data_IF_523792679113
#
_entry.id   IF_523792679113
#
_cell.length_a   1.000
_cell.length_b   1.000
_cell.length_c   1.000
_cell.angle_alpha   90.00
_cell.angle_beta   90.00
_cell.angle_gamma   90.00
#
_symmetry.space_group_name_H-M   'P 1'
#
loop_
_entity.id
_entity.type
_entity.pdbx_description
1 polymer ?
#
# COMPACT_ATOMS: atom_id res chain seq x y z
N UNK A 1 -11.86 33.65 -23.84
CA UNK A 1 -12.76 33.24 -22.70
C UNK A 1 -11.89 33.23 -21.50
N UNK A 2 -12.27 33.64 -20.09
CA UNK A 2 -11.17 33.64 -18.91
C UNK A 2 -11.24 32.21 -18.82
N UNK A 3 -10.35 31.55 -18.57
CA UNK A 3 -9.95 30.13 -18.00
C UNK A 3 -10.02 29.95 -16.85
N UNK A 4 -10.17 28.38 -16.24
CA UNK A 4 -9.72 28.50 -14.54
C UNK A 4 -8.86 28.82 -13.96
N UNK A 5 -7.54 28.97 -15.03
CA UNK A 5 -6.47 29.68 -14.36
C UNK A 5 -6.24 31.36 -13.88
N UNK A 6 -7.17 31.33 -15.15
CA UNK A 6 -7.51 33.33 -15.07
C UNK A 6 -8.25 33.76 -14.18
N UNK A 7 -8.75 32.60 -13.53
CA UNK A 7 -9.90 33.03 -12.45
C UNK A 7 -9.31 32.43 -11.02
N UNK A 8 -8.42 31.59 -10.98
CA UNK A 8 -7.32 31.40 -9.92
C UNK A 8 -6.31 32.44 -9.90
N UNK A 9 -5.90 33.26 -10.67
CA UNK A 9 -4.81 34.36 -10.96
C UNK A 9 -5.24 35.55 -10.34
N UNK A 10 -6.73 35.47 -10.20
CA UNK A 10 -7.37 36.68 -9.40
C UNK A 10 -7.85 36.67 -7.51
N UNK A 11 -8.42 35.04 -7.68
CA UNK A 11 -8.66 34.57 -6.60
C UNK A 11 -7.38 34.27 -5.22
N UNK A 12 -6.08 34.28 -6.03
CA UNK A 12 -5.14 33.82 -5.13
C UNK A 12 -4.37 32.50 -5.57
N UNK A 13 -3.40 32.20 -6.49
CA UNK A 13 -3.27 31.36 -6.82
C UNK A 13 -2.80 29.85 -5.75
N UNK A 14 -2.34 30.47 -4.67
CA UNK A 14 -1.90 29.76 -3.40
C UNK A 14 -1.89 30.36 -1.78
N UNK A 15 -3.72 30.88 -1.79
CA UNK A 15 -3.98 31.46 -0.84
C UNK A 15 -4.48 30.14 0.58
N UNK A 16 -5.20 30.65 1.59
CA UNK A 16 -5.79 30.25 2.72
C UNK A 16 -6.58 28.81 2.04
N UNK A 17 -7.55 29.02 1.35
CA UNK A 17 -7.97 27.97 1.14
C UNK A 17 -7.59 27.10 0.42
N UNK A 18 -6.68 27.05 -0.51
CA UNK A 18 -6.11 26.19 -1.29
C UNK A 18 -4.73 25.42 -0.59
N UNK A 19 -3.97 25.98 0.63
CA UNK A 19 -3.28 25.61 1.86
C UNK A 19 -3.90 24.56 2.79
N UNK A 20 -5.00 24.83 3.01
CA UNK A 20 -6.19 24.23 4.15
C UNK A 20 -6.20 22.92 3.09
N UNK A 21 -6.75 23.11 1.99
CA UNK A 21 -7.03 21.90 1.45
C UNK A 21 -6.02 20.93 0.61
N UNK A 22 -4.99 21.83 0.61
CA UNK A 22 -3.66 20.82 0.35
C UNK A 22 -3.21 20.39 1.58
N UNK A 23 -2.90 20.72 2.44
CA UNK A 23 -2.56 19.83 3.46
C UNK A 23 -3.66 18.17 4.09
N UNK A 24 -4.75 19.09 4.18
CA UNK A 24 -6.00 17.71 4.17
C UNK A 24 -5.48 16.81 3.38
N UNK A 25 -5.40 17.01 2.07
CA UNK A 25 -5.42 16.17 0.86
C UNK A 25 -4.01 15.54 0.50
N UNK A 26 -2.96 16.09 1.15
CA UNK A 26 -1.24 15.67 2.08
C UNK A 26 -1.53 14.22 3.05
N UNK A 27 -2.59 15.05 4.01
CA UNK A 27 -2.97 13.51 4.74
C UNK A 27 -2.92 12.33 4.52
N UNK A 28 -3.83 11.91 3.05
CA UNK A 28 -4.10 11.05 2.02
C UNK A 28 -2.43 10.25 1.69
N UNK A 29 -1.71 11.28 1.42
CA UNK A 29 -0.82 10.93 0.96
C UNK A 29 0.41 9.96 2.26
N UNK A 30 0.30 10.65 3.43
CA UNK A 30 0.67 10.02 4.72
C UNK A 30 -0.22 9.00 5.03
N UNK A 31 -0.96 8.73 4.40
CA UNK A 31 -1.69 7.46 4.86
C UNK A 31 -1.75 6.40 3.98
N UNK A 32 -1.36 6.58 2.90
CA UNK A 32 -1.22 5.82 1.70
C UNK A 32 0.11 5.17 1.78
N UNK A 33 1.44 5.41 2.08
CA UNK A 33 2.53 4.89 2.56
C UNK A 33 2.23 3.48 3.04
N UNK A 34 1.39 3.07 4.30
CA UNK A 34 2.11 2.29 4.85
C UNK A 34 1.05 1.22 3.98
N UNK A 35 0.03 1.23 2.91
CA UNK A 35 -0.59 0.29 2.56
C UNK A 35 0.50 0.06 1.38
N UNK A 36 0.97 0.61 0.76
CA UNK A 36 2.38 0.54 -0.14
C UNK A 36 3.24 -0.14 0.51
N UNK A 37 4.16 0.26 1.56
CA UNK A 37 5.26 -0.06 1.80
C UNK A 37 5.59 -0.59 3.09
N UNK A 38 4.37 -0.90 3.77
CA UNK A 38 3.87 -2.00 4.96
C UNK A 38 4.21 -3.05 4.94
N UNK A 39 4.19 -3.82 3.39
CA UNK A 39 5.11 -5.04 3.40
C UNK A 39 5.99 -5.57 4.23
N UNK A 40 7.07 -4.32 4.03
CA UNK A 40 8.14 -4.48 5.09
C UNK A 40 8.66 -4.90 6.15
N UNK A 41 7.27 -4.43 6.83
CA UNK A 41 7.19 -4.63 8.27
C UNK A 41 5.31 -5.49 8.86
N UNK A 42 4.91 -5.75 7.75
CA UNK A 42 3.79 -6.95 8.09
C UNK A 42 4.57 -8.45 7.61
N UNK A 43 5.17 -8.61 6.59
CA UNK A 43 6.25 -9.64 5.99
C UNK A 43 6.97 -9.81 6.17
N UNK A 44 7.98 -9.38 7.31
CA UNK A 44 9.45 -9.24 7.85
C UNK A 44 9.58 -11.07 8.13
N UNK A 45 10.45 -11.62 7.40
CA UNK A 45 10.69 -13.03 7.54
C UNK A 45 12.04 -13.03 8.94
N UNK A 46 11.48 -13.45 9.93
CA UNK A 46 12.50 -14.01 11.31
C UNK A 46 13.38 -14.91 10.71
N UNK A 47 14.49 -15.49 11.23
CA UNK A 47 15.46 -16.43 11.43
C UNK A 47 14.37 -17.93 11.85
N UNK A 48 14.36 -18.89 11.13
CA UNK A 48 13.18 -19.53 10.80
C UNK A 48 14.01 -21.16 11.17
N UNK A 49 13.21 -22.31 11.92
CA UNK A 49 13.71 -23.57 11.86
C UNK A 49 12.63 -24.34 11.71
N UNK A 50 12.96 -25.60 11.17
CA UNK A 50 11.67 -27.06 11.41
C UNK A 50 11.26 -27.30 12.86
N UNK A 51 10.37 -27.16 12.70
CA UNK A 51 9.76 -27.78 13.94
C UNK A 51 9.45 -29.88 13.99
N UNK A 52 10.29 -29.89 15.41
CA UNK A 52 11.20 -31.33 15.21
C UNK A 52 10.36 -32.03 16.38
N UNK A 53 9.06 -33.16 16.36
CA UNK A 53 8.05 -33.31 17.05
C UNK A 53 8.93 -34.93 17.89
N UNK A 54 9.15 -34.72 19.59
CA UNK A 54 10.19 -35.43 20.14
C UNK A 54 11.58 -34.40 20.93
N UNK A 55 12.11 -33.55 19.74
CA UNK A 55 12.88 -33.06 20.02
C UNK A 55 12.91 -32.21 21.77
N UNK A 56 11.69 -31.20 21.85
CA UNK A 56 11.50 -30.49 22.58
C UNK A 56 11.22 -31.61 24.20
N UNK A 57 10.65 -32.82 23.89
CA UNK A 57 10.32 -33.82 25.01
C UNK A 57 12.16 -34.16 25.47
N UNK A 58 12.97 -34.24 24.42
CA UNK A 58 14.20 -34.67 24.62
C UNK A 58 14.89 -33.83 25.09
N UNK A 59 15.02 -32.60 24.51
CA UNK A 59 15.76 -31.36 25.46
C UNK A 59 15.44 -31.57 26.73
N UNK A 60 13.92 -31.48 26.78
CA UNK A 60 13.55 -31.86 29.02
C UNK A 60 14.69 -32.50 29.52
N UNK A 61 13.81 -33.72 28.81
CA UNK A 61 14.76 -35.22 30.04
C UNK A 61 16.42 -35.05 30.07
N UNK A 62 16.82 -34.02 28.87
CA UNK A 62 18.06 -33.94 28.83
C UNK A 62 18.80 -32.93 29.65
N UNK A 63 17.97 -32.14 29.48
CA UNK A 63 18.48 -30.63 30.63
C UNK A 63 19.30 -29.39 29.58
N UNK A 64 18.46 -29.76 28.19
CA UNK A 64 20.13 -29.08 27.55
C UNK A 64 19.30 -27.42 27.42
N UNK A 65 20.63 -26.66 26.86
CA UNK A 65 20.55 -25.16 26.60
C UNK A 65 20.03 -25.10 25.16
N UNK A 66 19.18 -24.19 24.78
CA UNK A 66 18.97 -24.09 23.63
C UNK A 66 19.61 -23.62 22.81
N UNK A 67 21.31 -23.51 22.94
CA UNK A 67 22.43 -23.61 22.13
C UNK A 67 22.53 -25.25 21.83
N UNK A 68 22.57 -26.25 22.73
CA UNK A 68 22.88 -27.43 22.79
C UNK A 68 22.03 -28.19 21.83
N UNK A 69 20.38 -28.14 21.48
CA UNK A 69 19.24 -28.58 20.82
C UNK A 69 19.44 -28.07 19.84
N UNK A 70 19.92 -26.58 19.28
CA UNK A 70 19.98 -26.17 18.00
C UNK A 70 21.31 -26.57 17.60
N UNK A 71 22.52 -26.85 18.09
CA UNK A 71 23.59 -28.00 17.69
C UNK A 71 23.52 -29.04 16.83
N UNK A 72 22.44 -29.89 17.59
CA UNK A 72 22.51 -31.25 17.30
C UNK A 72 21.03 -31.03 16.10
N UNK A 73 19.92 -30.48 16.17
CA UNK A 73 18.71 -30.57 15.40
C UNK A 73 18.73 -29.98 14.73
N UNK A 74 19.42 -28.79 14.28
CA UNK A 74 19.53 -27.65 13.11
C UNK A 74 20.88 -28.45 12.37
N UNK A 75 21.11 -28.33 10.81
CA UNK A 75 22.30 -28.62 9.99
C UNK A 75 22.69 -27.20 10.06
N UNK A 76 23.68 -27.54 10.04
CA UNK A 76 24.78 -26.49 10.64
C UNK A 76 25.36 -25.81 8.94
N UNK A 77 26.17 -24.82 9.33
CA UNK A 77 26.14 -23.57 7.92
C UNK A 77 26.81 -24.37 7.23
N UNK A 78 25.92 -24.53 5.59
CA UNK A 78 26.34 -25.02 4.54
C UNK A 78 27.60 -24.33 3.93
N UNK A 79 27.89 -24.85 2.93
CA UNK A 79 29.34 -24.83 2.31
C UNK A 79 29.47 -23.24 1.84
N UNK A 80 30.57 -22.74 2.07
CA UNK A 80 30.45 -20.88 2.41
C UNK A 80 30.29 -20.48 0.28
N UNK A 81 28.97 -19.77 -0.05
CA UNK A 81 28.41 -19.78 -1.35
C UNK A 81 27.17 -20.06 -1.36
N UNK A 82 26.60 -20.77 -0.75
CA UNK A 82 25.17 -20.50 -0.90
C UNK A 82 24.44 -20.19 0.21
N UNK A 83 23.08 -19.70 -0.13
CA UNK A 83 21.83 -18.92 0.96
C UNK A 83 21.75 -19.82 1.45
N UNK A 84 22.16 -19.61 3.01
CA UNK A 84 21.74 -20.15 4.28
C UNK A 84 20.84 -22.12 3.94
N UNK A 85 21.33 -23.06 3.74
CA UNK A 85 20.35 -24.07 3.68
C UNK A 85 20.12 -24.94 4.95
N UNK A 86 20.15 -24.41 6.00
CA UNK A 86 20.06 -25.44 7.08
C UNK A 86 18.72 -24.56 7.78
N UNK A 87 17.72 -23.70 7.15
CA UNK A 87 16.88 -22.93 7.93
C UNK A 87 15.54 -23.84 7.60
N UNK A 88 15.39 -24.16 5.59
CA UNK A 88 14.62 -25.31 5.13
C UNK A 88 15.10 -26.75 5.07
N UNK A 89 15.57 -27.01 6.09
CA UNK A 89 15.96 -29.09 6.10
C UNK A 89 15.83 -28.98 7.30
N UNK A 90 15.62 -30.22 8.11
CA UNK A 90 15.93 -31.28 8.93
C UNK A 90 16.65 -32.30 8.90
N UNK A 91 17.32 -32.78 9.74
CA UNK A 91 17.77 -34.43 9.73
C UNK A 91 16.43 -35.32 9.81
N UNK A 92 16.42 -36.10 8.78
CA UNK A 92 15.44 -37.27 9.59
C UNK A 92 15.64 -37.92 10.43
N UNK A 93 15.39 -38.10 12.07
CA UNK A 93 15.76 -38.59 12.59
C UNK A 93 14.19 -38.58 13.50
N UNK A 94 13.86 -39.61 14.16
CA UNK A 94 12.88 -40.00 14.88
C UNK A 94 13.44 -39.61 16.28
N UNK A 95 13.00 -38.40 16.51
CA UNK A 95 13.35 -38.10 17.75
C UNK A 95 12.62 -38.31 18.90
N UNK A 96 11.46 -39.18 19.00
CA UNK A 96 10.95 -39.97 19.84
C UNK A 96 11.37 -41.31 20.21
N UNK A 97 12.32 -42.14 19.53
CA UNK A 97 12.99 -43.14 20.40
C UNK A 97 14.23 -42.98 21.54
N UNK A 98 13.30 -43.83 22.21
CA UNK A 98 13.76 -43.93 23.67
C UNK A 98 15.10 -44.47 24.01
N UNK A 99 16.15 -44.80 22.53
CA UNK A 99 17.45 -45.04 22.61
C UNK A 99 18.64 -44.19 21.94
N UNK A 100 18.06 -42.94 21.82
CA UNK A 100 18.74 -41.29 21.70
C UNK A 100 19.62 -41.45 23.29
N UNK A 101 20.64 -40.86 23.00
CA UNK A 101 21.65 -40.09 24.06
C UNK A 101 21.30 -38.79 24.64
N UNK A 102 21.39 -38.32 25.49
CA UNK A 102 21.89 -37.01 26.20
C UNK A 102 23.15 -36.44 25.62
N UNK A 103 24.10 -36.82 25.42
CA UNK A 103 25.77 -36.53 25.64
C UNK A 103 25.83 -35.96 23.65
N UNK A 104 25.21 -37.49 22.99
CA UNK A 104 25.10 -37.18 21.38
C UNK A 104 23.73 -37.61 21.10
N UNK A 105 22.91 -37.45 20.64
CA UNK A 105 21.64 -38.34 19.86
C UNK A 105 22.11 -38.67 18.43
N UNK A 106 22.85 -37.95 17.80
CA UNK A 106 23.05 -38.41 16.43
C UNK A 106 24.26 -39.47 16.48
N UNK A 107 25.35 -39.78 17.61
CA UNK A 107 26.23 -40.74 16.99
C UNK A 107 26.04 -42.24 17.20
N UNK A 108 24.60 -42.55 17.14
CA UNK A 108 23.89 -43.91 17.05
C UNK A 108 23.60 -43.87 15.84
N UNK A 109 23.64 -43.11 15.04
CA UNK A 109 22.87 -42.84 13.78
C UNK A 109 24.09 -42.45 12.41
N UNK A 110 24.41 -41.90 12.77
CA UNK A 110 26.01 -41.60 11.91
C UNK A 110 27.08 -41.27 12.07
N UNK A 111 28.28 -42.06 11.61
CA UNK A 111 29.70 -41.37 12.08
C UNK A 111 30.07 -40.32 12.07
N UNK A 112 29.61 -39.83 11.22
CA UNK A 112 29.60 -38.45 10.58
C UNK A 112 28.28 -37.14 10.33
N UNK A 113 27.97 -36.25 11.09
CA UNK A 113 26.89 -35.90 10.68
C UNK A 113 26.33 -34.99 9.59
N UNK A 114 27.59 -35.19 8.38
CA UNK A 114 27.12 -34.86 7.19
C UNK A 114 26.27 -35.79 6.17
N UNK A 115 26.97 -36.94 6.59
CA UNK A 115 25.96 -38.12 5.96
C UNK A 115 24.72 -38.47 6.44
N UNK A 116 24.01 -37.50 7.64
CA UNK A 116 22.67 -37.99 7.68
C UNK A 116 21.64 -37.19 6.69
N UNK A 117 20.60 -37.89 6.66
CA UNK A 117 19.84 -37.69 5.57
C UNK A 117 19.09 -36.51 5.42
N UNK A 118 19.12 -35.50 4.99
CA UNK A 118 18.47 -34.00 5.26
C UNK A 118 17.19 -34.19 4.42
N UNK A 119 15.88 -33.64 5.22
CA UNK A 119 14.70 -33.84 4.74
C UNK A 119 13.95 -32.50 4.22
N UNK A 120 13.16 -32.71 3.99
CA UNK A 120 11.91 -31.48 4.35
C UNK A 120 11.47 -31.43 5.27
N UNK A 121 10.73 -29.69 6.15
CA UNK A 121 9.73 -29.61 7.43
C UNK A 121 8.55 -29.98 6.83
N UNK A 122 8.31 -31.20 7.75
CA UNK A 122 6.82 -31.68 7.26
C UNK A 122 5.79 -31.18 8.64
N UNK A 123 6.67 -30.46 9.89
CA UNK A 123 5.59 -30.54 10.41
C UNK A 123 5.22 -28.96 11.74
N UNK A 124 5.69 -28.18 10.71
CA UNK A 124 5.05 -26.93 10.76
C UNK A 124 6.88 -26.23 11.11
N UNK A 125 7.39 -25.00 11.49
CA UNK A 125 8.43 -24.30 11.93
C UNK A 125 8.00 -23.60 13.16
N UNK A 126 9.62 -23.41 13.82
CA UNK A 126 9.66 -22.32 14.77
C UNK A 126 10.29 -21.02 14.31
N UNK A 127 9.83 -19.78 15.14
CA UNK A 127 10.28 -18.24 14.24
C UNK A 127 11.10 -18.01 15.78
N UNK A 128 11.99 -17.37 15.04
CA UNK A 128 12.73 -16.35 16.50
C UNK A 128 12.62 -15.46 16.28
N UNK A 129 11.28 -14.68 16.84
CA UNK A 129 10.74 -13.77 17.15
C UNK A 129 9.39 -13.44 18.78
N UNK A 130 9.52 -12.26 18.94
CA UNK A 130 8.51 -12.12 19.98
C UNK A 130 7.18 -10.97 19.30
N UNK A 131 7.57 -11.09 17.88
CA UNK A 131 6.45 -10.98 17.20
C UNK A 131 5.65 -11.76 16.63
N UNK A 132 4.40 -10.79 15.46
CA UNK A 132 3.95 -11.99 14.86
C UNK A 132 4.30 -11.37 13.34
N UNK A 133 4.24 -12.12 11.92
CA UNK A 133 4.10 -11.41 11.05
C UNK A 133 3.28 -12.17 9.65
N UNK A 134 3.13 -11.70 8.21
CA UNK A 134 1.96 -12.50 7.44
C UNK A 134 2.67 -13.48 7.34
N UNK A 135 3.94 -13.83 7.26
CA UNK A 135 5.39 -14.78 7.32
C UNK A 135 5.49 -15.81 8.05
N UNK A 136 5.33 -15.71 9.29
CA UNK A 136 4.80 -16.52 10.79
C UNK A 136 3.29 -17.22 11.14
N UNK A 137 2.46 -16.24 10.78
CA UNK A 137 0.93 -16.51 10.76
C UNK A 137 0.63 -17.93 9.71
N UNK A 138 1.20 -17.63 8.47
CA UNK A 138 0.88 -18.20 7.60
C UNK A 138 1.99 -19.41 6.85
N UNK A 139 2.89 -19.50 7.66
CA UNK A 139 4.17 -20.73 7.30
C UNK A 139 5.11 -20.26 6.01
N UNK A 140 4.99 -18.79 5.37
CA UNK A 140 5.70 -18.45 3.85
C UNK A 140 6.75 -18.34 3.60
N UNK A 141 7.52 -19.69 4.41
CA UNK A 141 9.06 -19.51 4.00
C UNK A 141 9.23 -20.88 3.06
N UNK A 142 10.61 -21.02 2.54
CA UNK A 142 10.99 -21.75 1.98
C UNK A 142 10.36 -22.24 0.70
N UNK A 143 9.91 -23.46 0.65
CA UNK A 143 8.93 -23.96 -0.58
C UNK A 143 7.58 -22.87 -0.72
N UNK A 144 7.28 -22.33 0.39
CA UNK A 144 6.32 -21.01 0.66
C UNK A 144 6.57 -19.87 0.32
N UNK A 145 7.89 -19.43 0.00
CA UNK A 145 8.11 -17.93 -0.16
C UNK A 145 8.15 -17.37 -1.01
N UNK A 146 7.63 -17.80 -2.08
CA UNK A 146 7.16 -17.37 -3.22
C UNK A 146 5.63 -16.84 -3.08
N UNK A 147 4.80 -16.92 -2.00
CA UNK A 147 3.42 -16.56 -1.93
C UNK A 147 3.94 -15.50 -1.02
N UNK A 148 4.79 -15.12 0.02
CA UNK A 148 5.05 -13.60 0.14
C UNK A 148 5.17 -13.11 -0.93
N UNK A 149 5.94 -13.06 -2.08
CA UNK A 149 6.08 -12.17 -3.30
C UNK A 149 4.59 -12.28 -4.12
N UNK A 150 4.34 -13.28 -4.38
CA UNK A 150 2.39 -12.88 -4.54
C UNK A 150 1.90 -12.05 -3.77
N UNK A 151 1.94 -11.95 -2.45
CA UNK A 151 1.52 -10.75 -1.68
C UNK A 151 1.49 -9.47 -1.72
N UNK A 152 2.94 -8.75 -2.28
CA UNK A 152 3.37 -7.60 -2.73
C UNK A 152 3.02 -7.39 -4.45
N UNK A 153 3.30 -8.73 -5.61
CA UNK A 153 2.64 -8.50 -6.97
C UNK A 153 0.83 -8.52 -6.68
N UNK A 154 0.21 -8.66 -5.87
CA UNK A 154 -1.45 -8.65 -5.97
C UNK A 154 -1.92 -6.93 -5.68
N UNK A 155 -1.04 -6.82 -4.68
CA UNK A 155 -1.21 -4.79 -4.66
C UNK A 155 -0.79 -3.90 -5.64
N UNK A 156 0.34 -5.30 -6.81
CA UNK A 156 1.01 -3.90 -7.65
C UNK A 156 0.15 -3.86 -8.87
N UNK A 157 -0.60 -5.33 -9.19
CA UNK A 157 -1.75 -5.64 -9.88
C UNK A 157 -3.22 -4.96 -10.04
N UNK A 158 -3.02 -4.96 -8.73
CA UNK A 158 -4.52 -4.11 -8.55
C UNK A 158 -4.22 -2.94 -8.87
N UNK A 159 -3.26 -2.06 -8.26
CA UNK A 159 -2.32 -0.51 -8.87
C UNK A 159 -2.75 -0.33 -10.38
N UNK A 160 -2.23 -1.19 -10.75
CA UNK A 160 -2.47 -1.40 -12.35
C UNK A 160 -3.61 -1.28 -13.34
N UNK A 161 -4.54 -2.16 -12.68
CA UNK A 161 -6.25 -2.20 -13.33
C UNK A 161 -6.50 -0.81 -12.34
N UNK A 162 -6.51 -0.58 -11.42
CA UNK A 162 -7.08 0.40 -10.39
C UNK A 162 -6.61 1.66 -11.21
N UNK A 163 -5.66 2.17 -11.56
CA UNK A 163 -4.81 2.87 -11.95
C UNK A 163 -5.75 3.60 -13.46
N UNK A 164 -5.98 2.14 -14.03
CA UNK A 164 -6.95 2.68 -15.54
C UNK A 164 -8.48 2.62 -15.19
N UNK A 165 -9.37 1.96 -14.02
CA UNK A 165 -10.41 1.98 -14.25
C UNK A 165 -10.94 2.65 -13.24
N UNK A 166 -10.20 3.20 -12.74
CA UNK A 166 -11.27 4.16 -11.44
C UNK A 166 -11.19 5.83 -11.42
N UNK A 167 -9.34 5.67 -12.52
CA UNK A 167 -9.49 7.17 -13.27
C UNK A 167 -10.15 7.80 -13.77
N UNK A 168 -10.37 6.72 -15.15
CA UNK A 168 -11.48 7.01 -15.88
C UNK A 168 -13.14 6.97 -14.92
N UNK A 169 -13.39 6.46 -14.10
CA UNK A 169 -14.64 6.85 -13.50
C UNK A 169 -14.44 7.80 -12.90
N UNK A 170 -13.20 8.42 -12.06
CA UNK A 170 -13.49 9.70 -11.38
C UNK A 170 -13.43 10.56 -12.23
N UNK A 171 -12.90 10.51 -13.53
CA UNK A 171 -13.50 11.71 -15.00
C UNK A 171 -14.58 12.03 -15.05
N UNK A 172 -15.11 10.60 -14.97
CA UNK A 172 -17.00 10.55 -15.39
C UNK A 172 -18.04 11.13 -14.26
N UNK A 173 -17.23 10.40 -12.90
CA UNK A 173 -18.52 10.61 -12.32
C UNK A 173 -18.02 11.39 -10.47
N UNK A 174 -17.08 12.33 -11.06
CA UNK A 174 -16.60 13.65 -10.23
C UNK A 174 -15.02 12.70 -8.95
N UNK A 175 -14.25 13.86 -9.24
CA UNK A 175 -13.42 13.37 -8.37
C UNK A 175 -13.64 12.98 -6.58
N UNK A 176 -14.29 13.99 -6.37
CA UNK A 176 -14.99 13.69 -4.76
C UNK A 176 -15.14 12.75 -4.40
N UNK A 177 -16.21 12.22 -5.45
CA UNK A 177 -17.15 11.08 -4.90
C UNK A 177 -16.27 9.69 -5.29
N UNK A 178 -15.55 9.51 -6.14
CA UNK A 178 -14.67 8.44 -6.75
C UNK A 178 -13.34 8.57 -5.27
N UNK A 179 -12.69 9.76 -4.86
CA UNK A 179 -12.33 9.69 -3.81
C UNK A 179 -12.61 8.85 -2.28
N UNK A 180 -13.99 9.45 -2.22
CA UNK A 180 -14.62 8.39 -0.99
C UNK A 180 -14.89 6.96 -0.91
N UNK A 181 -15.39 6.97 -1.98
CA UNK A 181 -15.61 5.09 -2.27
C UNK A 181 -14.00 4.50 -2.34
N UNK A 182 -13.32 4.76 -2.70
CA UNK A 182 -11.61 4.31 -2.79
C UNK A 182 -11.15 4.57 -1.51
N UNK A 183 -11.80 5.34 -0.68
CA UNK A 183 -11.32 5.28 0.96
C UNK A 183 -11.96 4.56 1.48
N UNK A 184 -13.26 4.07 1.33
CA UNK A 184 -14.34 3.56 2.09
C UNK A 184 -13.90 2.27 1.61
N UNK A 185 -13.42 2.50 0.13
CA UNK A 185 -13.32 -0.02 0.06
C UNK A 185 -11.82 0.46 0.53
N UNK A 186 -10.82 1.24 0.58
CA UNK A 186 -9.79 0.62 1.51
C UNK A 186 -9.44 0.39 2.95
N UNK A 187 -10.36 1.33 3.60
CA UNK A 187 -10.32 1.19 5.00
C UNK A 187 -11.18 -0.02 5.46
N UNK A 188 -12.59 -0.72 4.57
CA UNK A 188 -13.10 -1.63 4.90
C UNK A 188 -12.35 -2.93 4.56
N UNK A 189 -11.34 -2.88 3.40
CA UNK A 189 -10.89 -4.54 2.72
C UNK A 189 -9.12 -3.89 3.75
N UNK A 190 -8.73 -3.03 4.16
CA UNK A 190 -7.55 -3.23 4.80
C UNK A 190 -8.19 -3.78 6.77
N UNK A 191 -8.83 -3.83 6.86
CA UNK A 191 -10.02 -4.25 8.39
C UNK A 191 -10.05 -5.30 8.24
N UNK A 192 -10.88 -6.27 7.06
CA UNK A 192 -11.06 -7.13 6.81
C UNK A 192 -9.90 -8.37 6.28
N UNK A 193 -8.55 -7.91 5.70
CA UNK A 193 -7.21 -8.31 6.00
C UNK A 193 -6.82 -8.31 6.73
N UNK A 194 -7.21 -7.67 8.13
CA UNK A 194 -6.19 -7.71 9.49
C UNK A 194 -7.22 -9.44 10.21
N UNK A 195 -8.72 -9.19 10.20
CA UNK A 195 -9.05 -10.28 10.77
C UNK A 195 -9.31 -11.10 9.81
N UNK A 196 -8.90 -11.58 8.56
CA UNK A 196 -8.87 -13.05 7.57
C UNK A 196 -8.51 -13.98 8.41
N UNK A 197 -8.83 -15.03 8.43
CA UNK A 197 -8.14 -15.97 9.03
C UNK A 197 -7.28 -16.88 8.22
N UNK A 198 -7.92 -16.70 6.76
CA UNK A 198 -6.94 -17.59 5.41
C UNK A 198 -6.07 -16.62 4.65
N UNK A 199 -5.15 -17.13 4.22
CA UNK A 199 -4.07 -16.59 3.71
C UNK A 199 -4.62 -16.07 2.08
N UNK A 200 -5.20 -16.90 1.74
CA UNK A 200 -6.36 -16.43 0.03
C UNK A 200 -6.87 -15.18 0.40
N UNK A 201 -8.06 -15.43 1.54
CA UNK A 201 -8.93 -14.05 2.06
C UNK A 201 -7.96 -12.60 2.36
N UNK A 202 -6.94 -12.79 3.09
CA UNK A 202 -5.85 -11.80 3.14
C UNK A 202 -5.67 -11.56 1.62
N UNK A 203 -4.90 -12.27 1.00
CA UNK A 203 -4.41 -11.68 -0.73
C UNK A 203 -5.79 -11.04 -1.38
N UNK A 204 -6.87 -11.62 -1.28
CA UNK A 204 -7.93 -11.04 -2.38
C UNK A 204 -8.48 -9.94 -1.60
N UNK A 205 -8.46 -9.14 -0.63
CA UNK A 205 -8.50 -8.23 0.53
C UNK A 205 -7.54 -7.55 0.28
N UNK A 206 -6.07 -8.07 0.19
CA UNK A 206 -4.84 -7.06 -0.10
C UNK A 206 -4.90 -6.91 -1.95
N UNK A 207 -5.68 -7.66 -3.13
CA UNK A 207 -5.87 -6.86 -4.25
C UNK A 207 -6.63 -5.89 -4.50
N UNK A 208 -7.69 -6.51 -3.48
CA UNK A 208 -9.03 -5.11 -3.50
C UNK A 208 -8.22 -3.82 -2.95
N UNK A 209 -7.57 -3.75 -2.02
CA UNK A 209 -7.13 -2.55 -1.37
C UNK A 209 -5.75 -2.06 -2.29
N UNK A 210 -5.57 -2.64 -2.90
CA UNK A 210 -4.43 -2.44 -4.53
C UNK A 210 -5.72 -1.66 -5.55
N UNK A 211 -6.14 -2.29 -5.60
CA UNK A 211 -7.11 -1.75 -6.89
C UNK A 211 -7.68 -0.24 -6.47
N UNK A 212 -7.76 -0.08 -5.33
CA UNK A 212 -8.78 1.32 -5.29
C UNK A 212 -7.00 2.45 -4.29
N UNK A 213 -6.15 1.88 -3.82
CA UNK A 213 -4.94 2.80 -2.98
C UNK A 213 -4.54 3.58 -4.20
N UNK A 214 -3.87 3.07 -5.13
CA UNK A 214 -3.46 4.60 -6.15
C UNK A 214 -4.28 5.13 -6.49
N UNK A 215 -5.26 4.57 -7.01
CA UNK A 215 -6.28 5.40 -7.83
C UNK A 215 -6.93 6.43 -6.87
N UNK A 216 -6.96 6.35 -5.27
CA UNK A 216 -7.07 7.22 -4.28
C UNK A 216 -6.03 8.38 -4.56
N UNK A 217 -4.71 7.81 -4.21
CA UNK A 217 -3.79 8.54 -4.39
C UNK A 217 -4.31 9.48 -5.51
N UNK A 218 -4.19 9.25 -6.77
CA UNK A 218 -3.79 10.11 -7.89
C UNK A 218 -4.99 11.05 -7.57
N UNK A 219 -6.19 10.66 -7.41
CA UNK A 219 -7.40 11.54 -7.76
C UNK A 219 -7.18 12.67 -6.46
N UNK A 220 -6.81 12.26 -5.36
CA UNK A 220 -6.06 13.74 -4.32
C UNK A 220 -4.98 14.00 -5.18
N UNK A 221 -4.08 13.71 -5.81
CA UNK A 221 -3.23 15.00 -6.28
C UNK A 221 -3.84 15.45 -7.72
N UNK A 222 -4.36 15.30 -7.97
CA UNK A 222 -5.21 16.11 -9.18
C UNK A 222 -6.03 17.07 -8.58
N UNK A 223 -7.02 16.36 -7.40
CA UNK A 223 -8.13 17.66 -7.06
C UNK A 223 -7.16 18.41 -6.33
N UNK A 224 -5.82 18.41 -5.70
CA UNK A 224 -5.24 19.48 -5.51
C UNK A 224 -4.89 20.89 -6.92
N UNK A 225 -4.39 20.04 -7.44
CA UNK A 225 -3.73 20.86 -8.63
C UNK A 225 -4.80 21.22 -9.52
N UNK A 226 -6.38 21.10 -9.33
CA UNK A 226 -7.03 21.36 -10.18
C UNK A 226 -7.08 22.89 -9.17
N UNK A 227 -7.35 22.78 -7.88
CA UNK A 227 -7.47 24.03 -7.15
C UNK A 227 -6.35 25.01 -6.97
N UNK A 228 -4.80 24.58 -7.46
CA UNK A 228 -3.53 26.03 -7.34
C UNK A 228 -3.31 26.46 -8.78
N UNK A 229 -2.98 27.75 -8.62
CA UNK A 229 -2.44 28.13 -9.77
C UNK A 229 -1.32 27.27 -10.11
N UNK A 230 -1.50 27.57 -11.56
CA UNK A 230 -0.07 27.13 -12.57
C UNK A 230 1.23 26.99 -12.26
N UNK A 231 1.72 27.92 -11.20
CA UNK A 231 2.93 28.28 -10.96
C UNK A 231 3.29 27.55 -9.90
N UNK A 232 2.44 27.11 -9.04
CA UNK A 232 2.42 26.99 -7.75
C UNK A 232 2.08 25.12 -8.06
N UNK A 233 1.65 24.35 -8.62
CA UNK A 233 1.49 23.07 -9.64
C UNK A 233 2.72 22.17 -9.09
N UNK A 234 3.93 22.84 -9.62
CA UNK A 234 5.49 21.49 -9.38
C UNK A 234 5.64 21.79 -7.64
N UNK A 235 5.62 23.20 -6.67
CA UNK A 235 5.26 22.70 -5.43
C UNK A 235 4.68 22.42 -5.08
N UNK A 236 3.56 21.91 -4.71
CA UNK A 236 2.17 21.18 -4.31
C UNK A 236 2.34 19.58 -4.25
N UNK A 237 2.82 19.25 -5.65
CA UNK A 237 3.71 17.95 -6.09
C UNK A 237 4.57 17.39 -5.29
N UNK A 238 5.60 18.36 -5.28
CA UNK A 238 7.15 17.93 -4.58
C UNK A 238 6.53 17.80 -3.15
N UNK A 239 5.51 18.27 -2.44
CA UNK A 239 5.44 18.66 -1.21
C UNK A 239 4.41 17.34 -0.66
N UNK A 240 3.63 16.87 -1.89
CA UNK A 240 2.86 16.08 -1.71
C UNK A 240 3.57 14.49 -1.84
N UNK A 241 4.41 14.87 -2.46
CA UNK A 241 5.23 13.14 -2.24
C UNK A 241 6.47 12.96 -0.71
N UNK A 242 7.04 14.86 -0.51
CA UNK A 242 7.57 14.64 0.89
C UNK A 242 6.13 14.00 2.27
N UNK A 243 4.96 14.45 1.80
CA UNK A 243 4.52 14.24 3.08
C UNK A 243 4.44 12.11 2.86
N UNK A 244 3.99 11.46 1.85
CA UNK A 244 4.55 10.36 1.60
C UNK A 244 6.01 9.76 2.35
N UNK A 245 6.91 10.47 2.33
CA UNK A 245 8.03 10.09 3.09
C UNK A 245 7.48 10.78 4.67
N UNK A 246 6.70 11.32 5.17
CA UNK A 246 6.93 11.59 6.06
C UNK A 246 5.91 10.23 6.68
N UNK A 247 4.95 9.93 5.97
CA UNK A 247 4.33 8.42 6.22
C UNK A 247 5.08 6.95 6.40
N UNK A 248 6.39 7.04 5.98
CA UNK A 248 6.65 6.19 5.63
C UNK A 248 7.68 6.85 7.31
N UNK A 249 7.92 7.32 8.00
CA UNK A 249 8.73 7.35 9.10
C UNK A 249 7.36 7.24 10.36
N UNK A 250 6.41 7.78 9.80
CA UNK A 250 5.32 7.39 10.87
C UNK A 250 5.31 5.82 11.10
N UNK A 251 5.26 5.63 10.03
CA UNK A 251 5.40 4.27 9.81
C UNK A 251 5.98 2.73 10.78
N UNK A 252 7.26 3.34 10.30
CA UNK A 252 8.81 2.72 11.02
C UNK A 252 8.10 2.76 12.50
N UNK A 253 7.84 4.43 12.98
CA UNK A 253 7.75 3.99 14.22
C UNK A 253 6.39 3.57 14.87
N UNK A 254 5.11 3.33 14.07
CA UNK A 254 4.38 2.72 14.86
C UNK A 254 4.54 0.99 14.95
N UNK A 255 5.33 0.38 13.64
CA UNK A 255 5.93 -0.66 13.41
C UNK A 255 6.55 -1.58 14.85
N UNK A 256 7.74 -0.36 15.17
CA UNK A 256 8.70 -0.77 16.28
C UNK A 256 7.71 -0.72 17.45
N UNK A 257 6.65 0.03 17.84
CA UNK A 257 5.50 -0.32 18.63
C UNK A 257 4.85 -1.14 18.82
N UNK A 258 4.56 -1.78 16.96
CA UNK A 258 3.21 -3.05 17.35
C UNK A 258 4.30 -3.82 16.78
N UNK A 259 5.03 -5.26 17.04
CA UNK A 259 5.45 -6.24 16.85
C UNK A 259 5.04 -7.32 15.90
N UNK A 260 3.13 -6.50 16.35
CA UNK A 260 2.17 -7.66 15.61
C UNK A 260 1.56 -7.40 14.40
N UNK A 261 1.59 -8.06 13.15
CA UNK A 261 1.12 -7.76 11.80
C UNK A 261 -0.49 -7.49 11.96
N UNK A 262 -1.18 -8.03 12.43
CA UNK A 262 -2.67 -7.76 12.29
C UNK A 262 -2.81 -6.56 12.86
N UNK A 263 -2.49 -5.90 14.34
CA UNK A 263 -2.63 -4.54 15.24
C UNK A 263 -1.71 -3.57 14.26
N UNK A 264 -0.78 -4.11 13.65
CA UNK A 264 -0.54 -2.96 12.68
C UNK A 264 -1.20 -2.42 11.68
N UNK A 265 -1.90 -3.51 10.98
CA UNK A 265 -2.93 -3.00 9.72
C UNK A 265 -3.80 -2.53 10.24
N UNK A 266 -4.15 -2.91 11.61
CA UNK A 266 -5.62 -2.25 11.93
C UNK A 266 -5.50 -0.98 12.16
N UNK A 267 -4.30 -0.53 13.11
CA UNK A 267 -3.42 0.78 13.80
C UNK A 267 -3.75 1.69 12.11
N UNK A 268 -3.16 1.04 11.08
CA UNK A 268 -2.67 2.26 9.96
C UNK A 268 -3.85 2.45 9.50
N UNK A 269 -5.21 1.14 9.25
CA UNK A 269 -6.34 1.62 8.48
C UNK A 269 -7.60 2.02 8.83
N UNK A 270 -7.41 2.24 9.99
CA UNK A 270 -8.71 2.26 10.97
C UNK A 270 -8.60 4.23 10.78
N UNK A 271 -7.56 4.58 11.24
CA UNK A 271 -7.47 6.48 11.19
C UNK A 271 -8.08 6.42 9.55
N UNK A 272 -7.98 5.94 8.58
CA UNK A 272 -8.54 6.01 7.24
C UNK A 272 -10.37 6.45 7.33
N UNK A 273 -10.91 5.79 7.76
CA UNK A 273 -12.17 6.43 8.06
C UNK A 273 -12.22 7.52 8.36
N UNK A 274 -11.61 8.51 8.89
CA UNK A 274 -11.94 9.69 9.02
C UNK A 274 -11.79 10.42 7.65
N UNK A 275 -10.53 9.68 6.74
CA UNK A 275 -10.64 11.00 5.90
C UNK A 275 -12.48 10.71 5.24
N UNK A 276 -13.42 9.87 5.41
CA UNK A 276 -14.87 10.27 5.18
C UNK A 276 -15.20 11.61 5.37
N UNK A 277 -14.77 11.76 6.97
CA UNK A 277 -15.00 13.30 6.93
C UNK A 277 -14.74 14.71 5.45
N UNK A 278 -14.26 14.03 5.08
CA UNK A 278 -13.60 15.26 3.41
C UNK A 278 -15.24 15.40 2.61
N UNK A 279 -16.34 14.28 2.63
CA UNK A 279 -17.56 14.78 2.47
C UNK A 279 -17.52 16.37 2.39
N UNK A 280 -17.74 16.69 3.37
CA UNK A 280 -18.14 17.88 4.07
C UNK A 280 -16.98 19.02 4.24
N UNK A 281 -15.86 18.76 4.09
CA UNK A 281 -14.72 19.81 4.66
C UNK A 281 -13.83 20.00 3.28
N UNK A 282 -14.32 19.01 1.41
CA UNK A 282 -13.55 19.46 0.43
C UNK A 282 -14.66 19.74 -1.41
N UNK A 283 -14.66 20.80 -1.39
CA UNK A 283 -15.79 20.93 -2.29
C UNK A 283 -15.30 19.56 -3.63
N UNK A 284 -15.97 19.53 -4.62
CA UNK A 284 -16.20 19.12 -6.30
C UNK A 284 -14.90 19.93 -6.54
N UNK A 285 -14.28 19.61 -7.69
CA UNK A 285 -13.02 20.43 -8.72
C UNK A 285 -14.02 20.92 -9.33
N UNK A 286 -13.77 22.66 -9.30
CA UNK A 286 -14.52 23.85 -10.84
C UNK A 286 -14.15 23.25 -11.99
N UNK A 287 -13.11 22.81 -12.03
CA UNK A 287 -12.69 22.43 -13.72
C UNK A 287 -13.65 21.24 -13.95
N UNK A 288 -13.97 20.08 -13.21
CA UNK A 288 -15.14 18.74 -13.23
C UNK A 288 -16.15 19.39 -13.66
N UNK A 289 -16.48 20.59 -12.68
CA UNK A 289 -17.81 21.04 -12.86
C UNK A 289 -18.19 21.30 -14.09
N UNK A 290 -17.24 22.48 -14.57
CA UNK A 290 -17.60 22.88 -16.06
C UNK A 290 -17.58 21.98 -17.11
N UNK A 291 -16.48 21.16 -16.66
CA UNK A 291 -16.52 20.40 -18.13
C UNK A 291 -17.46 19.31 -18.25
N UNK A 292 -18.52 18.96 -16.90
CA UNK A 292 -19.69 18.10 -17.30
C UNK A 292 -21.33 19.20 -17.32
N UNK A 293 -20.69 20.79 -17.64
CA UNK A 293 -21.52 21.36 -17.95
C UNK A 293 -22.50 22.49 -16.70
N UNK A 294 -21.74 22.05 -15.63
CA UNK A 294 -22.77 22.14 -14.13
C UNK A 294 -22.03 23.63 -13.59
N UNK A 295 -22.47 24.35 -14.44
CA UNK A 295 -21.87 25.85 -14.16
C UNK A 295 -21.94 26.70 -13.08
N UNK A 296 -23.02 26.44 -12.98
CA UNK A 296 -23.76 27.13 -11.88
C UNK A 296 -22.77 26.70 -10.29
N UNK A 297 -22.59 25.43 -10.52
CA UNK A 297 -22.10 24.30 -9.05
C UNK A 297 -20.80 24.62 -8.99
N UNK A 298 -20.09 24.90 -10.05
CA UNK A 298 -18.75 25.37 -10.41
C UNK A 298 -18.76 26.59 -9.88
N UNK A 299 -19.80 28.08 -10.38
CA UNK A 299 -19.31 29.15 -9.69
C UNK A 299 -19.72 29.02 -7.93
N UNK A 300 -20.67 28.55 -7.57
CA UNK A 300 -21.01 28.51 -6.39
C UNK A 300 -19.25 27.80 -5.67
N UNK A 301 -18.84 26.96 -5.75
CA UNK A 301 -17.17 26.56 -5.61
C UNK A 301 -16.27 27.62 -5.57
N UNK A 302 -16.35 28.35 -6.55
CA UNK A 302 -15.34 29.68 -7.00
C UNK A 302 -15.85 30.73 -5.92
N UNK A 303 -16.78 31.18 -6.15
CA UNK A 303 -17.62 31.71 -5.47
C UNK A 303 -16.88 31.95 -3.43
N UNK A 304 -17.11 30.68 -2.82
CA UNK A 304 -17.08 29.93 -1.83
C UNK A 304 -15.50 30.20 -1.37
N UNK A 305 -14.47 29.90 -2.37
CA UNK A 305 -12.69 29.93 -2.49
C UNK A 305 -12.41 31.71 -2.12
N UNK A 306 -13.24 31.87 -3.19
CA UNK A 306 -12.66 34.07 -3.82
C UNK A 306 -13.34 34.44 -2.01
N UNK A 307 -14.82 33.98 -0.92
CA UNK A 307 -14.99 34.25 0.44
C UNK A 307 -13.90 34.03 1.36
N UNK A 308 -13.37 32.75 0.72
CA UNK A 308 -12.25 32.10 1.94
C UNK A 308 -10.77 32.62 2.17
N UNK A 309 -10.43 33.28 0.71
CA UNK A 309 -9.66 33.66 0.22
C UNK A 309 -9.66 35.33 0.55
N UNK A 310 -10.67 35.69 1.06
CA UNK A 310 -10.82 37.29 1.10
C UNK A 310 -10.71 38.39 -0.20
N UNK A 311 -11.06 37.59 -1.40
CA UNK A 311 -10.65 38.40 -2.29
C UNK A 311 -12.23 38.26 -3.33
N UNK A 312 -12.30 39.31 -3.85
CA UNK A 312 -13.89 39.84 -4.90
C UNK A 312 -13.55 39.30 -6.02
N UNK A 313 -14.76 38.35 -6.75
CA UNK A 313 -14.55 37.94 -7.98
C UNK A 313 -15.25 39.68 -9.23
N UNK A 314 -14.18 40.05 -9.99
CA UNK A 314 -14.58 40.55 -11.06
C UNK A 314 -15.95 40.16 -12.06
N UNK A 315 -17.05 41.20 -12.21
CA UNK A 315 -18.30 41.19 -12.31
C UNK A 315 -17.80 40.59 -14.28
N UNK A 316 -16.98 40.28 -14.94
CA UNK A 316 -16.46 39.70 -16.02
C UNK A 316 -16.63 38.46 -15.77
N UNK A 317 -15.75 37.96 -14.88
CA UNK A 317 -15.59 36.29 -14.18
C UNK A 317 -16.58 35.92 -13.91
N UNK A 318 -17.61 36.17 -13.58
CA UNK A 318 -18.86 35.99 -12.63
C UNK A 318 -19.99 35.23 -13.72
N UNK A 319 -19.89 35.62 -14.98
CA UNK A 319 -20.16 34.94 -16.22
C UNK A 319 -19.63 33.39 -16.70
N UNK A 320 -19.19 32.17 -16.45
CA UNK A 320 -18.92 31.69 -17.35
C UNK A 320 -20.61 31.62 -18.09
N UNK A 321 -20.51 32.16 -18.90
CA UNK A 321 -21.11 31.57 -20.06
C UNK A 321 -20.80 30.82 -20.94
N UNK A 322 -21.40 29.38 -21.20
CA UNK A 322 -20.51 28.66 -22.27
C UNK A 322 -20.23 29.34 -23.50
N UNK A 323 -19.25 28.69 -23.98
CA UNK A 323 -18.96 29.50 -25.12
C UNK A 323 -20.12 28.65 -25.87
N UNK A 324 -20.54 28.91 -26.84
CA UNK A 324 -21.65 28.43 -28.42
C UNK A 324 -20.91 28.03 -28.84
N UNK A 325 -19.84 26.65 -28.75
CA UNK A 325 -19.08 25.51 -28.88
C UNK A 325 -19.91 24.38 -28.09
N UNK A 326 -20.91 24.62 -28.37
CA UNK A 326 -21.47 23.04 -27.95
C UNK A 326 -20.39 22.02 -28.47
N UNK A 327 -19.27 21.85 -28.18
CA UNK A 327 -18.05 20.65 -28.17
C UNK A 327 -19.24 19.80 -27.85
N UNK A 328 -20.02 18.63 -28.67
CA UNK A 328 -20.62 17.97 -28.16
C UNK A 328 -20.17 16.98 -26.96
N UNK A 329 -20.67 16.42 -25.92
CA UNK A 329 -20.29 15.65 -25.07
C UNK A 329 -19.05 14.42 -25.75
N UNK A 330 -17.83 14.23 -25.95
CA UNK A 330 -17.01 13.61 -26.56
C UNK A 330 -16.78 12.89 -25.06
N UNK A 331 -17.12 11.13 -25.39
CA UNK A 331 -17.21 10.47 -24.06
C UNK A 331 -15.33 9.96 -25.04
N UNK A 332 -14.46 10.68 -24.30
CA UNK A 332 -13.33 10.17 -24.57
C UNK A 332 -12.99 8.48 -23.91
N UNK A 333 -12.57 7.55 -25.10
CA UNK A 333 -12.20 6.40 -24.39
C UNK A 333 -10.97 5.99 -24.33
N UNK A 334 -10.39 5.49 -23.73
CA UNK A 334 -8.68 4.78 -23.75
C UNK A 334 -8.26 4.94 -24.75
N UNK A 335 -8.69 4.18 -25.84
CA UNK A 335 -8.39 4.62 -27.56
C UNK A 335 -8.19 5.49 -28.43
N UNK A 336 -8.73 6.87 -27.71
CA UNK A 336 -8.22 7.96 -27.96
C UNK A 336 -7.45 8.49 -27.59
N UNK A 337 -6.48 8.36 -26.89
CA UNK A 337 -5.07 8.09 -26.05
C UNK A 337 -3.83 7.74 -27.24
N UNK A 338 -4.67 7.06 -27.79
CA UNK A 338 -3.32 6.18 -29.37
C UNK A 338 -3.97 6.68 -30.53
N UNK A 339 -5.47 7.46 -30.84
CA UNK A 339 -5.93 7.45 -32.32
C UNK A 339 -5.60 8.49 -32.95
N UNK A 340 -4.94 9.67 -32.35
CA UNK A 340 -4.10 10.63 -32.95
C UNK A 340 -2.59 10.63 -33.02
N UNK A 341 -1.68 11.01 -33.77
CA UNK A 341 -0.13 10.79 -33.92
C UNK A 341 0.33 11.95 -32.61
N UNK A 342 -0.37 12.99 -32.42
CA UNK A 342 -0.10 13.94 -31.39
C UNK A 342 -0.28 13.81 -29.89
N UNK A 343 -1.68 13.24 -30.08
CA UNK A 343 -2.11 12.45 -28.14
C UNK A 343 -0.92 11.20 -28.51
N UNK A 344 -0.76 9.99 -28.91
CA UNK A 344 0.10 9.02 -29.29
C UNK A 344 1.56 9.44 -28.69
N UNK A 345 1.88 10.46 -29.18
CA UNK A 345 3.50 10.96 -29.24
C UNK A 345 3.11 11.60 -27.77
N UNK A 346 2.24 12.15 -27.29
CA UNK A 346 2.65 12.48 -25.18
C UNK A 346 2.12 11.49 -24.41
N UNK A 347 1.16 10.69 -25.41
CA UNK A 347 1.08 9.54 -24.04
C UNK A 347 2.08 8.39 -23.90
N UNK A 348 2.82 7.93 -25.16
CA UNK A 348 4.51 7.88 -24.87
C UNK A 348 5.62 8.39 -24.35
N UNK A 349 5.49 10.13 -24.21
CA UNK A 349 6.53 10.63 -23.70
C UNK A 349 6.03 10.97 -21.97
N UNK A 350 4.96 10.69 -21.58
CA UNK A 350 4.36 10.62 -20.33
C UNK A 350 4.27 9.48 -19.92
N UNK A 351 4.36 8.05 -20.66
CA UNK A 351 4.44 6.78 -20.52
C UNK A 351 6.35 6.58 -20.02
N UNK A 352 6.84 7.47 -20.74
CA UNK A 352 8.71 7.10 -19.94
C UNK A 352 8.75 7.78 -19.25
N UNK A 353 8.38 9.13 -18.73
CA UNK A 353 9.03 10.13 -18.03
C UNK A 353 8.15 9.70 -16.25
N UNK A 354 7.16 8.90 -16.39
CA UNK A 354 6.85 8.37 -14.94
C UNK A 354 6.98 7.04 -15.28
#
# INVERSE_FOLDING_TARGET
MPTVDDILEHIGEFNFFQKQTFFLLALISVAFTPIYVGIVFLGFTPDHRCLSPGVVELSRRCGWSLAEELNYTVPGPGPAGEPFPGQCRRYEVDWNQSALSCEDPLASLAANRSHLPLGPCQHGWVYDTLGSSIVTEFNLVCANSWMLDLFQSAVNVGFFIGSMGIGYIADRFGRKLCLLITILINAASGVLMAISPTYTLTLIFRLIQGLVSKAGWLISYILITEFVGLQYRRTVGIFYQVAFTFGLLILAGVAYLLPHWRWLQLTVTLPNFCFLFYYWCIPESPRWLISQNKNTEAMRVIKHMAKKNRKSLPASLQSLRPGEEVSEKLNPSFLDLVRTPQIRKHTLVLMYNW
#
